data_IF_197088247282
#
_entry.id   IF_197088247282
#
_cell.length_a   1.000
_cell.length_b   1.000
_cell.length_c   1.000
_cell.angle_alpha   90.00
_cell.angle_beta   90.00
_cell.angle_gamma   90.00
#
_symmetry.space_group_name_H-M   'P 1'
#
loop_
_entity.id
_entity.type
_entity.pdbx_description
1 polymer ?
#
# COMPACT_ATOMS: atom_id res chain seq x y z
N UNK A 1 64.43 -30.46 -18.09
CA UNK A 1 63.16 -30.18 -18.09
C UNK A 1 62.59 -29.76 -16.69
N UNK A 2 62.44 -28.39 -16.47
CA UNK A 2 62.48 -28.71 -14.77
C UNK A 2 60.39 -28.05 -14.53
N UNK A 3 59.65 -29.03 -13.92
CA UNK A 3 58.67 -28.94 -13.78
C UNK A 3 58.67 -27.61 -12.27
N UNK A 4 58.42 -26.37 -12.99
CA UNK A 4 57.92 -25.54 -11.95
C UNK A 4 56.27 -25.72 -11.16
N UNK A 5 56.49 -25.76 -10.02
CA UNK A 5 55.10 -25.60 -8.88
C UNK A 5 54.20 -24.64 -9.30
N UNK A 6 52.90 -25.15 -9.22
CA UNK A 6 51.35 -24.36 -8.84
C UNK A 6 51.67 -23.96 -7.95
N UNK A 7 51.10 -22.11 -8.24
CA UNK A 7 50.69 -21.35 -6.94
C UNK A 7 49.52 -21.83 -6.46
N UNK A 8 49.70 -22.16 -5.06
CA UNK A 8 48.69 -22.28 -4.30
C UNK A 8 47.38 -21.19 -4.02
N UNK A 9 46.01 -21.56 -3.95
CA UNK A 9 44.39 -21.32 -3.61
C UNK A 9 44.53 -19.76 -3.41
N UNK A 10 43.62 -19.17 -4.77
CA UNK A 10 42.18 -19.79 -3.94
C UNK A 10 41.88 -19.09 -2.47
N UNK A 11 42.88 -17.63 -2.05
CA UNK A 11 42.00 -17.23 -0.78
C UNK A 11 41.68 -15.63 -1.47
N UNK A 12 40.96 -15.22 -2.17
CA UNK A 12 40.29 -13.86 -1.92
C UNK A 12 38.82 -13.86 -2.71
N UNK A 13 37.52 -14.06 -2.58
CA UNK A 13 36.49 -13.97 -3.26
C UNK A 13 36.17 -12.74 -4.03
N UNK A 14 37.40 -12.37 -5.46
CA UNK A 14 36.69 -11.87 -6.20
C UNK A 14 36.14 -12.63 -7.20
N UNK A 15 34.97 -13.33 -6.90
CA UNK A 15 34.03 -13.44 -7.84
C UNK A 15 33.68 -12.25 -8.62
N UNK A 16 33.96 -11.95 -10.35
CA UNK A 16 33.57 -11.02 -11.39
C UNK A 16 32.33 -10.18 -10.65
N UNK A 17 32.91 -9.11 -10.41
CA UNK A 17 31.66 -8.12 -10.30
C UNK A 17 32.00 -7.34 -11.72
N UNK A 18 30.67 -8.14 -12.05
CA UNK A 18 30.01 -7.76 -13.49
C UNK A 18 29.71 -6.46 -13.10
N UNK A 19 30.23 -5.15 -13.53
CA UNK A 19 30.00 -4.06 -13.28
C UNK A 19 28.51 -4.04 -14.23
N UNK A 20 27.16 -3.73 -14.02
CA UNK A 20 26.41 -3.56 -14.10
C UNK A 20 26.31 -2.07 -14.39
N UNK A 21 26.47 -1.58 -15.86
CA UNK A 21 26.34 0.16 -15.93
C UNK A 21 25.10 0.96 -15.79
N UNK A 22 24.07 0.50 -15.16
CA UNK A 22 22.89 0.61 -14.41
C UNK A 22 22.32 1.59 -13.56
N UNK A 23 23.37 2.01 -12.54
CA UNK A 23 22.91 2.79 -11.23
C UNK A 23 22.44 4.13 -11.42
N UNK A 24 21.49 4.26 -12.32
CA UNK A 24 20.95 5.67 -12.72
C UNK A 24 21.20 6.49 -11.63
N UNK A 25 21.70 7.79 -11.87
CA UNK A 25 21.68 8.82 -11.22
C UNK A 25 20.39 9.64 -10.86
N UNK A 26 19.72 9.17 -10.44
CA UNK A 26 18.46 9.79 -9.63
C UNK A 26 18.46 10.40 -8.30
N UNK A 27 19.35 10.60 -7.81
CA UNK A 27 20.08 11.06 -6.31
C UNK A 27 18.78 12.90 -6.22
N UNK A 28 17.79 12.91 -6.41
CA UNK A 28 16.63 13.68 -5.63
C UNK A 28 15.48 12.70 -5.51
N UNK A 29 15.42 12.03 -4.37
CA UNK A 29 14.14 11.38 -3.92
C UNK A 29 12.99 12.40 -4.22
N UNK A 30 12.95 13.39 -3.41
CA UNK A 30 11.91 14.39 -2.99
C UNK A 30 11.50 15.20 -4.31
N UNK A 31 12.01 15.62 -5.22
CA UNK A 31 11.35 15.72 -6.43
C UNK A 31 10.73 15.09 -7.22
N UNK A 32 11.12 13.98 -7.34
CA UNK A 32 10.58 12.78 -8.20
C UNK A 32 8.88 12.16 -7.23
N UNK A 33 9.12 12.08 -6.45
CA UNK A 33 7.88 11.86 -5.26
C UNK A 33 6.97 13.16 -5.19
N UNK A 34 7.25 14.85 -5.32
CA UNK A 34 6.74 15.35 -5.30
C UNK A 34 5.46 15.43 -6.27
N UNK A 35 6.04 15.32 -7.90
CA UNK A 35 5.74 15.46 -8.99
C UNK A 35 4.60 14.19 -9.25
N UNK A 36 5.11 13.03 -8.53
CA UNK A 36 4.11 11.76 -8.72
C UNK A 36 2.68 12.01 -7.88
N UNK A 37 2.59 12.24 -5.93
CA UNK A 37 1.79 13.14 -5.56
C UNK A 37 0.92 13.76 -5.76
N UNK A 38 1.90 15.22 -7.15
CA UNK A 38 0.64 16.15 -7.10
C UNK A 38 0.37 15.15 -8.55
N UNK A 39 0.80 14.34 -9.43
CA UNK A 39 -0.25 13.56 -10.44
C UNK A 39 -1.18 13.07 -10.06
N UNK A 40 -1.03 12.25 -8.91
CA UNK A 40 -2.03 11.27 -8.08
C UNK A 40 -3.38 12.00 -7.50
N UNK A 41 -2.75 13.14 -6.86
CA UNK A 41 -3.99 14.30 -6.56
C UNK A 41 -4.86 14.46 -7.74
N UNK A 42 -4.01 15.16 -8.45
CA UNK A 42 -4.79 15.73 -10.20
C UNK A 42 -5.96 14.38 -10.34
N UNK A 43 -4.98 12.69 -10.17
CA UNK A 43 -6.06 11.85 -11.36
C UNK A 43 -7.29 11.60 -10.36
N UNK A 44 -7.00 11.60 -8.71
CA UNK A 44 -8.19 11.76 -7.68
C UNK A 44 -9.30 12.40 -7.92
N UNK A 45 -8.64 14.16 -8.48
CA UNK A 45 -10.08 15.03 -8.42
C UNK A 45 -10.64 14.28 -9.67
N UNK A 46 -9.82 14.30 -10.84
CA UNK A 46 -10.32 14.29 -12.32
C UNK A 46 -11.39 12.71 -12.03
N UNK A 47 -11.07 11.58 -11.53
CA UNK A 47 -11.76 10.83 -11.43
C UNK A 47 -13.28 11.09 -10.80
N UNK A 48 -13.27 11.77 -9.77
CA UNK A 48 -14.09 12.06 -8.61
C UNK A 48 -14.90 13.26 -9.61
N UNK A 49 -14.51 14.21 -10.40
CA UNK A 49 -15.53 15.06 -10.85
C UNK A 49 -16.34 13.74 -11.84
N UNK A 50 -15.65 13.59 -12.78
CA UNK A 50 -16.07 12.42 -13.99
C UNK A 50 -17.14 12.03 -13.56
N UNK A 51 -17.35 10.97 -12.14
CA UNK A 51 -17.90 10.79 -12.06
C UNK A 51 -19.20 10.99 -10.24
N UNK A 52 -19.38 12.04 -10.38
CA UNK A 52 -20.30 12.79 -9.45
C UNK A 52 -21.62 13.26 -9.99
N UNK A 53 -21.66 13.11 -11.41
CA UNK A 53 -22.79 13.54 -12.35
C UNK A 53 -23.62 11.94 -11.82
N UNK A 54 -22.88 10.72 -12.34
CA UNK A 54 -23.32 9.53 -12.20
C UNK A 54 -23.57 8.97 -10.52
N UNK A 55 -22.72 9.57 -9.98
CA UNK A 55 -23.33 9.33 -7.92
C UNK A 55 -24.45 10.00 -7.50
N UNK A 56 -24.91 11.53 -8.11
CA UNK A 56 -25.85 12.22 -7.59
C UNK A 56 -27.13 12.03 -7.97
N UNK A 57 -26.91 10.94 -9.15
CA UNK A 57 -28.07 10.41 -10.22
C UNK A 57 -28.72 9.25 -9.20
N UNK A 58 -27.64 8.40 -8.92
CA UNK A 58 -27.92 6.97 -7.82
C UNK A 58 -28.51 6.88 -7.34
N UNK A 59 -27.56 7.78 -5.89
CA UNK A 59 -27.48 7.54 -4.76
C UNK A 59 -28.83 8.61 -4.28
N UNK A 60 -29.38 9.39 -5.04
CA UNK A 60 -30.50 10.77 -4.82
C UNK A 60 -32.07 9.76 -5.26
N UNK A 61 -31.69 9.09 -6.28
CA UNK A 61 -32.94 8.97 -7.14
C UNK A 61 -33.10 7.17 -6.40
N UNK A 62 -32.59 6.48 -6.22
CA UNK A 62 -32.22 4.91 -5.88
C UNK A 62 -32.37 4.49 -4.75
N UNK A 63 -33.11 3.40 -3.95
CA UNK A 63 -32.54 3.05 -2.76
C UNK A 63 -31.12 2.63 -2.22
N UNK A 64 -30.93 3.12 -1.10
CA UNK A 64 -29.55 2.96 -0.72
C UNK A 64 -29.49 1.81 0.20
N UNK A 65 -28.51 0.61 -0.81
CA UNK A 65 -27.93 -0.63 -0.57
C UNK A 65 -27.06 -0.39 0.37
N UNK A 66 -26.77 -1.39 0.80
CA UNK A 66 -25.33 -1.34 1.61
C UNK A 66 -24.12 -1.36 0.72
N UNK A 67 -23.30 -2.17 -0.18
CA UNK A 67 -22.71 -2.23 -0.87
C UNK A 67 -22.24 -0.58 -1.78
N UNK A 68 -23.88 0.43 -1.95
CA UNK A 68 -23.83 1.59 -2.19
C UNK A 68 -22.92 2.68 -0.92
N UNK A 69 -23.88 2.60 0.00
CA UNK A 69 -23.09 3.20 0.92
C UNK A 69 -21.90 2.77 1.25
N UNK A 70 -20.97 1.76 1.28
CA UNK A 70 -19.48 1.44 1.23
C UNK A 70 -18.92 2.02 0.54
N UNK A 71 -19.02 1.46 -0.65
CA UNK A 71 -18.64 2.37 -1.99
C UNK A 71 -18.48 3.89 -2.11
N UNK A 72 -19.50 4.51 -1.14
CA UNK A 72 -19.61 5.92 -0.94
C UNK A 72 -18.20 6.26 -0.36
N UNK A 73 -18.95 5.61 1.42
CA UNK A 73 -17.51 6.03 2.21
C UNK A 73 -15.78 5.74 1.44
N UNK A 74 -15.62 4.61 0.87
CA UNK A 74 -14.46 4.21 0.05
C UNK A 74 -13.91 5.17 -0.91
N UNK A 75 -14.98 5.69 -1.59
CA UNK A 75 -14.70 6.82 -2.45
C UNK A 75 -14.56 8.33 -1.90
N UNK A 76 -15.06 9.24 -0.88
CA UNK A 76 -14.62 9.73 0.07
C UNK A 76 -13.65 9.83 0.86
N UNK A 77 -12.84 8.59 1.10
CA UNK A 77 -11.71 8.57 2.00
C UNK A 77 -10.74 8.67 0.78
N UNK A 78 -10.73 8.12 -0.03
CA UNK A 78 -9.58 8.70 -1.44
C UNK A 78 -9.36 9.57 -1.63
N UNK A 79 -10.49 11.00 -1.87
CA UNK A 79 -10.67 11.90 -1.68
C UNK A 79 -10.12 13.09 -0.41
N UNK A 80 -10.46 12.73 0.56
CA UNK A 80 -10.25 12.88 2.49
C UNK A 80 -8.76 12.94 2.06
N UNK A 81 -8.27 11.52 1.77
CA UNK A 81 -6.58 11.37 1.73
C UNK A 81 -5.92 12.11 1.10
N UNK A 82 -6.31 12.31 -0.19
CA UNK A 82 -5.42 13.59 -1.27
C UNK A 82 -5.60 14.58 -0.91
N UNK A 83 -6.48 15.18 0.16
CA UNK A 83 -6.55 16.59 0.90
C UNK A 83 -5.77 16.22 1.92
N UNK A 84 -5.55 15.67 2.60
CA UNK A 84 -4.67 14.93 3.67
C UNK A 84 -3.04 14.95 3.18
N UNK A 85 -2.67 14.63 2.01
CA UNK A 85 -1.62 14.75 1.44
C UNK A 85 -1.08 16.03 1.11
N UNK A 86 -2.21 17.06 0.69
CA UNK A 86 -2.06 18.89 0.56
C UNK A 86 -1.38 19.39 1.67
N UNK A 87 -1.57 18.78 2.77
CA UNK A 87 -1.28 19.28 4.45
C UNK A 87 0.58 19.07 3.81
N UNK A 88 0.74 18.19 3.65
CA UNK A 88 2.38 18.67 3.32
C UNK A 88 2.94 19.75 2.99
N UNK A 89 2.17 19.83 1.82
CA UNK A 89 2.43 21.32 0.86
C UNK A 89 1.75 22.66 1.94
N UNK A 90 0.86 22.17 2.69
CA UNK A 90 0.48 23.43 3.38
C UNK A 90 0.89 23.69 4.82
N UNK A 91 1.73 23.05 5.79
CA UNK A 91 2.86 23.02 6.68
C UNK A 91 1.79 22.84 7.32
N UNK A 92 0.25 21.93 7.74
CA UNK A 92 -0.76 22.17 8.76
C UNK A 92 -0.82 20.31 9.24
N UNK A 93 -0.66 20.00 10.27
CA UNK A 93 -0.99 18.86 11.49
C UNK A 93 -2.31 18.48 11.20
N UNK A 94 -2.09 17.31 10.58
CA UNK A 94 -3.65 16.79 10.67
C UNK A 94 -3.68 15.07 11.12
N UNK A 95 -3.00 14.79 11.37
CA UNK A 95 -1.95 13.56 12.35
C UNK A 95 -3.31 12.81 12.77
N UNK A 96 -4.12 13.10 13.55
CA UNK A 96 -5.34 12.07 13.89
C UNK A 96 -6.40 12.18 12.71
N UNK A 97 -6.31 12.83 11.90
CA UNK A 97 -7.24 12.78 10.73
C UNK A 97 -6.65 11.59 9.26
N UNK A 98 -5.15 11.22 9.75
CA UNK A 98 -4.86 10.62 8.50
C UNK A 98 -5.04 9.43 9.22
N UNK A 99 -4.41 8.98 10.73
CA UNK A 99 -5.00 8.17 11.38
C UNK A 99 -5.93 7.19 11.04
N UNK A 100 -7.27 8.08 11.19
CA UNK A 100 -8.70 7.71 11.50
C UNK A 100 -8.62 7.18 9.70
N UNK A 101 -8.38 8.07 8.92
CA UNK A 101 -8.95 7.60 7.14
C UNK A 101 -8.28 6.32 6.84
N UNK A 102 -6.74 6.26 7.21
CA UNK A 102 -6.15 4.76 7.34
C UNK A 102 -6.96 3.63 7.48
N UNK A 103 -7.41 4.22 8.71
CA UNK A 103 -7.96 2.67 9.53
C UNK A 103 -9.71 2.53 8.95
N UNK A 104 -9.97 3.45 8.47
CA UNK A 104 -11.40 3.80 7.77
C UNK A 104 -11.45 3.06 6.77
N UNK A 105 -10.63 3.22 5.60
CA UNK A 105 -9.48 2.21 4.63
C UNK A 105 -10.02 1.37 4.38
N UNK A 106 -8.86 0.26 5.27
CA UNK A 106 -8.81 -1.03 5.60
C UNK A 106 -10.04 -1.39 5.66
N UNK A 107 -10.98 -1.07 6.95
CA UNK A 107 -12.19 -1.48 6.90
C UNK A 107 -13.34 -1.62 5.77
N UNK A 108 -13.13 -0.61 5.26
CA UNK A 108 -14.39 -0.55 3.83
C UNK A 108 -13.61 -1.35 2.60
N UNK A 109 -12.07 -1.44 2.83
CA UNK A 109 -11.72 -2.35 1.37
C UNK A 109 -11.74 -3.73 2.21
N UNK A 110 -11.74 -4.05 3.25
CA UNK A 110 -11.86 -5.80 3.75
C UNK A 110 -13.45 -5.79 3.43
N UNK A 111 -14.54 -4.87 3.79
CA UNK A 111 -16.19 -5.05 3.73
C UNK A 111 -16.46 -5.67 2.62
N UNK A 112 -15.80 -4.31 1.55
CA UNK A 112 -15.56 -4.52 0.18
C UNK A 112 -15.54 -5.83 -0.67
N UNK A 113 -14.38 -6.10 -0.33
CA UNK A 113 -13.59 -7.23 -0.48
C UNK A 113 -14.24 -8.49 -0.35
N UNK A 114 -14.72 -8.67 1.36
CA UNK A 114 -15.65 -9.93 1.42
C UNK A 114 -17.22 -9.52 1.08
N UNK A 115 -18.05 -8.62 0.52
CA UNK A 115 -19.02 -8.80 0.03
C UNK A 115 -19.10 -8.65 -1.40
N UNK A 116 -17.80 -8.52 -1.97
CA UNK A 116 -17.93 -9.18 -3.67
C UNK A 116 -17.65 -10.59 -3.73
N UNK A 117 -16.31 -10.99 -2.42
CA UNK A 117 -16.48 -12.53 -2.77
C UNK A 117 -17.94 -13.27 -2.20
N UNK A 118 -19.02 -12.82 -1.22
CA UNK A 118 -19.93 -13.33 -1.02
C UNK A 118 -21.10 -13.42 -2.83
N UNK A 119 -20.84 -12.55 -3.53
CA UNK A 119 -21.52 -12.13 -4.21
C UNK A 119 -21.34 -13.26 -5.73
N UNK A 120 -19.82 -13.49 -5.51
CA UNK A 120 -19.30 -14.38 -6.51
C UNK A 120 -19.61 -15.85 -6.22
N UNK A 121 -19.40 -16.00 -4.72
CA UNK A 121 -19.28 -17.53 -4.58
C UNK A 121 -20.59 -17.76 -3.72
N UNK A 122 -21.52 -18.19 -4.61
CA UNK A 122 -22.96 -19.22 -4.30
C UNK A 122 -23.61 -19.35 -3.11
N UNK A 123 -23.48 -18.03 -2.04
CA UNK A 123 -24.27 -17.67 -0.58
C UNK A 123 -23.28 -18.81 0.68
N UNK A 124 -21.94 -19.00 -0.01
CA UNK A 124 -21.41 -20.07 0.97
C UNK A 124 -20.72 -19.14 2.04
N UNK A 125 -21.77 -19.18 3.25
CA UNK A 125 -20.80 -18.24 4.13
C UNK A 125 -19.29 -18.71 4.60
N UNK A 126 -19.28 -19.91 4.33
CA UNK A 126 -17.63 -20.16 5.18
C UNK A 126 -16.36 -19.74 4.56
N UNK A 127 -16.56 -19.59 3.45
CA UNK A 127 -15.97 -18.38 2.29
C UNK A 127 -15.39 -16.77 2.93
N UNK A 128 -16.75 -16.73 3.01
CA UNK A 128 -16.74 -15.05 3.34
C UNK A 128 -16.05 -14.61 4.53
N UNK A 129 -16.21 -15.51 6.05
CA UNK A 129 -15.36 -15.66 6.40
C UNK A 129 -14.04 -15.68 7.22
N UNK A 130 -13.57 -17.04 6.01
CA UNK A 130 -11.80 -17.06 5.52
C UNK A 130 -11.72 -15.81 5.07
N UNK A 131 -11.90 -15.07 3.93
CA UNK A 131 -11.83 -14.13 3.51
C UNK A 131 -11.49 -12.70 4.47
N UNK A 132 -12.57 -12.48 5.37
CA UNK A 132 -12.45 -11.43 5.99
C UNK A 132 -11.71 -11.35 7.10
N UNK A 133 -11.96 -12.77 7.88
CA UNK A 133 -10.44 -12.36 9.17
C UNK A 133 -8.86 -12.19 8.82
N UNK A 134 -8.63 -12.41 7.57
CA UNK A 134 -7.09 -12.33 7.30
C UNK A 134 -7.32 -10.50 6.79
N UNK A 135 -8.35 -10.26 5.87
CA UNK A 135 -7.75 -8.30 5.89
C UNK A 135 -8.87 -7.35 6.70
N UNK A 136 -9.40 -8.16 8.11
CA UNK A 136 -9.08 -7.47 9.17
C UNK A 136 -7.66 -7.72 10.04
N UNK A 137 -6.93 -7.92 9.01
CA UNK A 137 -5.22 -8.00 10.58
C UNK A 137 -4.67 -6.74 10.10
N UNK A 138 -4.38 -6.36 8.92
CA UNK A 138 -4.17 -4.57 8.79
C UNK A 138 -4.44 -3.68 9.41
N UNK A 139 -6.21 -3.60 10.02
CA UNK A 139 -6.98 -2.84 9.81
C UNK A 139 -6.58 -2.26 11.84
N UNK A 140 -6.67 -3.96 12.38
CA UNK A 140 -6.23 -3.77 13.41
C UNK A 140 -4.88 -3.16 13.85
N UNK A 141 -4.30 -3.59 12.91
CA UNK A 141 -2.59 -3.44 13.14
C UNK A 141 -2.27 -1.99 13.54
N UNK A 142 -3.02 -0.78 12.13
CA UNK A 142 -3.52 0.10 12.56
C UNK A 142 -3.90 0.97 13.35
N UNK A 143 -4.83 0.22 13.88
CA UNK A 143 -5.45 0.84 14.95
C UNK A 143 -4.64 1.09 16.12
N UNK A 144 -3.78 -0.06 16.47
CA UNK A 144 -2.85 -0.53 17.43
C UNK A 144 -1.84 0.61 17.78
N UNK A 145 -1.30 0.42 16.51
CA UNK A 145 0.11 1.61 15.75
C UNK A 145 -0.76 3.26 16.38
N UNK A 146 -2.02 3.78 16.14
CA UNK A 146 -2.54 4.83 15.76
C UNK A 146 -2.98 5.34 17.37
N UNK A 147 -3.21 4.26 18.58
CA UNK A 147 -3.51 3.96 19.82
C UNK A 147 -2.53 4.49 20.45
N UNK A 148 -1.19 3.24 20.44
CA UNK A 148 -0.47 3.24 20.76
C UNK A 148 0.75 4.52 20.93
N UNK A 149 0.89 5.24 19.76
CA UNK A 149 1.32 6.62 18.96
C UNK A 149 0.86 7.61 19.85
N UNK A 150 -0.05 7.84 20.28
CA UNK A 150 -0.59 8.42 21.47
C UNK A 150 -0.61 8.46 22.32
N UNK A 151 -0.31 7.33 23.55
CA UNK A 151 -0.71 6.97 24.84
C UNK A 151 1.07 7.70 25.07
N UNK A 152 2.24 6.97 24.50
CA UNK A 152 3.49 7.15 25.12
C UNK A 152 4.47 7.86 24.11
N UNK A 153 5.24 8.72 24.49
CA UNK A 153 6.25 9.27 24.08
C UNK A 153 7.59 8.18 24.22
N UNK A 154 7.44 7.31 25.08
CA UNK A 154 8.36 6.46 25.00
C UNK A 154 8.30 5.57 23.55
N UNK A 155 7.66 5.02 22.85
CA UNK A 155 7.31 4.52 21.46
C UNK A 155 7.82 4.98 20.82
N UNK A 156 7.91 6.52 20.71
CA UNK A 156 8.81 7.91 19.79
C UNK A 156 10.47 7.17 19.73
N UNK A 157 11.09 6.34 20.75
CA UNK A 157 12.30 6.25 20.58
C UNK A 157 12.53 4.28 20.77
N UNK A 158 11.48 3.94 20.14
CA UNK A 158 11.73 2.35 19.88
C UNK A 158 11.52 2.16 18.04
N UNK A 159 10.70 3.06 18.12
CA UNK A 159 10.70 3.07 16.27
C UNK A 159 11.45 4.00 15.25
N UNK A 160 12.26 4.45 16.19
CA UNK A 160 12.94 5.75 15.19
C UNK A 160 14.22 4.85 15.02
N UNK A 161 14.32 3.41 15.00
CA UNK A 161 15.07 2.84 14.22
C UNK A 161 14.40 1.72 13.19
N UNK A 162 13.20 1.69 12.77
CA UNK A 162 12.37 1.19 11.81
C UNK A 162 11.95 1.93 10.80
N UNK A 163 12.06 2.83 10.31
CA UNK A 163 11.71 3.82 9.64
C UNK A 163 13.12 3.78 8.12
N UNK A 164 13.18 2.19 7.86
CA UNK A 164 13.84 2.40 6.25
C UNK A 164 14.05 0.81 6.35
N UNK A 165 11.98 0.26 6.26
CA UNK A 165 12.04 -0.63 5.37
C UNK A 165 10.37 -0.09 4.70
N UNK A 166 10.70 0.39 3.76
CA UNK A 166 9.69 0.00 2.33
C UNK A 166 8.32 -1.17 2.94
N UNK A 167 7.51 -0.65 3.38
CA UNK A 167 6.13 -1.01 3.24
C UNK A 167 5.50 -0.93 1.76
N UNK A 168 6.90 -1.36 1.05
CA UNK A 168 6.55 -2.02 -0.45
C UNK A 168 6.10 -3.33 -0.38
N UNK A 169 4.70 -3.71 -0.28
CA UNK A 169 4.31 -5.19 -0.34
C UNK A 169 4.22 -5.62 -1.97
N UNK A 170 5.97 -6.06 -2.08
CA UNK A 170 5.69 -7.02 -3.39
C UNK A 170 4.85 -7.99 -3.32
N UNK A 171 3.94 -7.94 -3.71
CA UNK A 171 3.43 -9.53 -4.18
C UNK A 171 4.66 -9.87 -5.05
N UNK A 172 5.79 -10.43 -4.57
CA UNK A 172 6.25 -11.46 -4.89
C UNK A 172 5.53 -12.71 -5.41
N UNK A 173 4.60 -12.52 -6.28
CA UNK A 173 3.83 -14.13 -6.72
C UNK A 173 4.22 -14.79 -7.24
N UNK A 174 5.85 -15.31 -6.50
CA UNK A 174 6.36 -16.93 -7.16
C UNK A 174 5.67 -16.82 -8.95
N UNK A 175 6.91 -16.03 -9.30
CA UNK A 175 7.39 -16.90 -11.22
C UNK A 175 8.26 -17.81 -10.91
N UNK A 176 7.96 -19.01 -9.80
CA UNK A 176 8.59 -20.43 -10.17
C UNK A 176 7.60 -21.27 -10.70
N UNK A 177 6.67 -21.03 -11.68
CA UNK A 177 6.03 -21.77 -12.18
C UNK A 177 6.35 -21.69 -13.71
N UNK A 178 7.31 -23.30 -14.09
CA UNK A 178 7.31 -24.35 -14.70
C UNK A 178 7.78 -23.93 -16.01
N UNK A 179 9.54 -23.69 -15.80
CA UNK A 179 10.40 -24.51 -16.77
C UNK A 179 10.49 -25.68 -16.56
N UNK A 180 9.87 -26.70 -16.10
CA UNK A 180 9.95 -28.21 -16.58
C UNK A 180 9.49 -28.59 -17.77
N UNK A 181 9.93 -28.70 -18.86
CA UNK A 181 9.60 -29.06 -20.57
C UNK A 181 10.69 -29.41 -21.12
N UNK A 182 11.00 -30.51 -21.45
CA UNK A 182 11.84 -31.30 -22.31
C UNK A 182 12.88 -30.63 -22.82
#
# INVERSE_FOLDING_TARGET
MVCDPLPAAVKNGALLQVAHPYRSPLQHPSTFENYLNAALIALVIHEHIITLDMEVRLIWRKRRTLPAVLFIINRYNLLLDAIVLLQIYLHINLTVINDVSITVAYCVAAALLAWRMYALHDRSRKLFYLILVPSLVPAVAAAICAVSARKSGWLARLFKGSQSQDCHVELSMSADLHLTRK
#
